data_IF_449507149613
#
_entry.id   IF_449507149613
#
_cell.length_a   1.000
_cell.length_b   1.000
_cell.length_c   1.000
_cell.angle_alpha   90.00
_cell.angle_beta   90.00
_cell.angle_gamma   90.00
#
_symmetry.space_group_name_H-M   'P 1'
#
loop_
_entity.id
_entity.type
_entity.pdbx_description
1 polymer ?
#
# COMPACT_ATOMS: atom_id res chain seq x y z
N UNK A 1 9.18 -8.39 -19.23
CA UNK A 1 9.46 -9.33 -17.52
C UNK A 1 8.26 -9.28 -17.04
N UNK A 2 7.36 -10.25 -16.67
CA UNK A 2 6.48 -10.64 -16.59
C UNK A 2 5.49 -10.56 -15.09
N UNK A 3 4.60 -9.68 -15.06
CA UNK A 3 3.62 -9.51 -13.57
C UNK A 3 2.98 -10.70 -13.11
N UNK A 4 3.20 -10.85 -12.41
CA UNK A 4 1.99 -12.28 -12.16
C UNK A 4 1.30 -11.79 -10.37
N UNK A 5 0.39 -12.21 -10.53
CA UNK A 5 -1.17 -11.45 -9.59
C UNK A 5 -1.13 -12.35 -8.69
N UNK A 6 -1.42 -12.29 -7.62
CA UNK A 6 -1.47 -13.30 -6.61
C UNK A 6 -3.20 -12.72 -5.59
N UNK A 7 -3.69 -13.80 -5.68
CA UNK A 7 -5.32 -13.18 -4.84
C UNK A 7 -4.66 -13.05 -3.17
N UNK A 8 -5.05 -11.70 -2.50
CA UNK A 8 -4.17 -11.43 -0.87
C UNK A 8 -5.57 -11.53 -0.11
N UNK A 9 -6.83 -11.07 -0.75
CA UNK A 9 -7.70 -10.56 -0.06
C UNK A 9 -8.92 -10.52 -0.42
N UNK A 10 -10.40 -10.23 0.28
CA UNK A 10 -11.74 -10.17 -0.41
C UNK A 10 -11.87 -8.72 -0.17
N UNK A 11 -12.80 -8.09 -1.28
CA UNK A 11 -13.07 -6.66 -0.75
C UNK A 11 -14.05 -6.50 0.50
N UNK A 12 -14.22 -7.52 0.44
CA UNK A 12 -15.03 -7.52 1.93
C UNK A 12 -15.01 -7.26 2.93
N UNK A 13 -13.35 -7.94 2.81
CA UNK A 13 -12.06 -7.25 4.29
C UNK A 13 -11.84 -6.33 4.53
N UNK A 14 -11.62 -5.63 3.73
CA UNK A 14 -11.49 -3.85 3.89
C UNK A 14 -12.88 -2.91 3.41
N UNK A 15 -12.97 -1.99 5.03
CA UNK A 15 -13.90 -1.05 4.38
C UNK A 15 -13.12 0.26 4.15
N UNK A 16 -13.92 1.04 3.63
CA UNK A 16 -13.63 2.64 3.82
C UNK A 16 -12.39 2.90 4.78
N UNK A 17 -10.99 3.69 4.76
CA UNK A 17 -10.11 3.96 5.45
C UNK A 17 -9.76 2.69 6.12
N UNK A 18 -9.91 1.09 5.58
CA UNK A 18 -9.08 0.48 6.03
C UNK A 18 -7.98 -0.44 5.67
N UNK A 19 -6.94 -1.04 6.22
CA UNK A 19 -6.05 -1.24 5.88
C UNK A 19 -5.46 -2.34 6.56
N UNK A 20 -4.35 -3.06 5.92
CA UNK A 20 -4.31 -4.75 6.46
C UNK A 20 -3.34 -5.40 5.20
N UNK A 21 -2.18 -5.55 6.93
CA UNK A 21 -0.82 -6.11 6.57
C UNK A 21 -0.83 -7.48 5.41
N UNK A 22 0.19 -7.37 4.79
CA UNK A 22 0.32 -8.17 3.74
C UNK A 22 1.79 -8.77 3.53
N UNK A 23 1.80 -9.95 4.02
CA UNK A 23 3.45 -10.56 3.41
C UNK A 23 3.30 -11.75 2.18
N UNK A 24 3.66 -11.03 0.93
CA UNK A 24 3.52 -12.07 -0.43
C UNK A 24 5.00 -12.37 -0.66
N UNK A 25 5.46 -13.61 -0.38
CA UNK A 25 6.75 -14.30 -1.09
C UNK A 25 7.28 -12.97 -0.63
N UNK A 26 7.70 -12.50 0.60
CA UNK A 26 8.83 -11.91 1.26
C UNK A 26 8.61 -10.09 1.00
N UNK A 27 7.78 -9.66 0.29
CA UNK A 27 7.54 -8.21 0.33
C UNK A 27 6.50 -8.05 1.19
N UNK A 28 6.53 -7.21 1.68
CA UNK A 28 5.58 -6.26 2.99
C UNK A 28 4.95 -5.41 2.41
N UNK A 29 3.54 -5.81 2.10
CA UNK A 29 2.98 -4.80 1.38
C UNK A 29 1.52 -4.29 2.71
N UNK A 30 1.30 -3.08 2.50
CA UNK A 30 -0.01 -2.74 3.06
C UNK A 30 -1.07 -2.14 2.00
N UNK A 31 -2.60 -3.03 2.25
CA UNK A 31 -3.42 -2.94 1.82
C UNK A 31 -4.16 -1.88 2.02
N UNK A 32 -4.75 -1.05 1.24
CA UNK A 32 -4.99 -0.02 1.85
C UNK A 32 -6.60 0.36 0.82
N UNK A 33 -7.97 0.66 1.31
CA UNK A 33 -8.93 0.94 0.85
C UNK A 33 -9.26 2.77 1.58
N UNK A 34 -9.39 3.34 0.00
CA UNK A 34 -9.52 5.02 0.18
C UNK A 34 -9.65 5.63 -0.83
N UNK A 35 -11.48 6.21 -0.13
CA UNK A 35 -12.15 6.88 -1.23
C UNK A 35 -12.63 5.86 -2.42
N UNK A 36 -13.32 4.51 -1.82
CA UNK A 36 -13.57 3.38 -2.54
C UNK A 36 -12.43 3.09 -3.35
N UNK A 37 -11.52 3.30 -2.98
CA UNK A 37 -10.59 2.63 -4.27
C UNK A 37 -9.38 1.74 -3.30
N UNK A 38 -8.93 0.60 -3.95
CA UNK A 38 -7.69 -0.28 -3.07
C UNK A 38 -6.35 0.47 -3.99
N UNK A 39 -5.62 -0.10 -3.01
CA UNK A 39 -3.93 0.65 -3.04
C UNK A 39 -2.55 -0.33 -3.03
N UNK A 40 -1.97 -0.82 -2.70
CA UNK A 40 -1.28 -1.71 -2.27
C UNK A 40 0.43 -0.84 -2.55
N UNK A 41 0.91 -0.56 -1.06
CA UNK A 41 2.17 0.16 -1.02
C UNK A 41 3.02 -0.90 -0.22
N UNK A 42 4.60 -0.25 -0.43
CA UNK A 42 5.25 -0.65 1.10
C UNK A 42 4.86 -0.41 2.42
N UNK A 43 4.80 -1.45 3.18
CA UNK A 43 4.29 -1.39 4.57
C UNK A 43 5.45 -0.65 5.25
N UNK A 44 7.06 -0.86 4.85
CA UNK A 44 7.71 0.12 5.34
C UNK A 44 7.67 1.53 5.13
N UNK A 45 8.37 2.63 5.61
CA UNK A 45 8.19 4.01 5.79
C UNK A 45 9.57 3.75 5.05
N UNK A 46 9.81 4.58 4.10
CA UNK A 46 11.14 4.98 3.39
C UNK A 46 12.13 5.47 4.42
N UNK A 47 11.87 6.26 5.06
CA UNK A 47 13.29 6.70 6.51
C UNK A 47 13.17 5.91 7.13
N UNK A 48 12.69 5.28 7.91
CA UNK A 48 12.85 4.30 8.82
C UNK A 48 12.16 3.29 8.48
N UNK A 49 12.57 1.83 9.06
CA UNK A 49 11.78 0.54 9.57
C UNK A 49 10.50 0.64 10.34
N UNK A 50 9.47 1.53 9.91
CA UNK A 50 7.92 1.51 10.78
C UNK A 50 7.06 1.46 9.79
N UNK A 51 6.17 0.17 10.11
CA UNK A 51 5.17 -0.02 9.43
C UNK A 51 4.17 1.59 9.23
N UNK A 52 3.60 1.40 7.98
CA UNK A 52 2.23 2.42 7.88
C UNK A 52 1.35 2.36 8.26
N UNK A 53 0.80 0.90 9.12
CA UNK A 53 -0.56 0.78 8.93
C UNK A 53 -0.97 1.42 10.13
N UNK A 54 -1.67 2.13 10.37
CA UNK A 54 -2.58 3.15 11.23
C UNK A 54 -2.17 4.65 10.88
N UNK A 55 -1.60 4.84 9.76
CA UNK A 55 -1.20 5.71 9.48
C UNK A 55 -2.62 6.66 8.92
N UNK A 56 -2.77 7.78 9.01
CA UNK A 56 -3.68 8.55 8.81
C UNK A 56 -3.82 8.58 6.85
N UNK A 57 -5.03 8.44 6.31
CA UNK A 57 -5.47 8.67 4.80
C UNK A 57 -6.20 9.98 4.58
N UNK A 58 -5.62 10.85 3.62
CA UNK A 58 -6.02 11.91 3.70
C UNK A 58 -5.48 12.80 2.55
N UNK A 59 -6.65 13.19 1.72
CA UNK A 59 -6.48 13.26 0.02
C UNK A 59 -5.47 12.23 -0.95
N UNK A 60 -6.07 11.08 -0.59
CA UNK A 60 -5.05 10.02 -1.46
C UNK A 60 -3.59 9.32 -1.08
N UNK A 61 -3.36 9.99 -0.33
CA UNK A 61 -1.99 10.15 0.74
C UNK A 61 -2.00 9.44 1.96
N UNK A 62 -1.38 8.57 2.39
CA UNK A 62 -0.74 8.13 3.48
C UNK A 62 0.29 8.81 4.58
N UNK A 63 0.05 9.13 5.61
CA UNK A 63 1.06 9.78 7.00
C UNK A 63 1.74 8.98 7.40
N UNK A 64 2.96 8.61 7.61
CA UNK A 64 3.49 7.71 8.58
C UNK A 64 3.45 8.03 10.05
N UNK A 65 2.82 6.94 10.83
CA UNK A 65 1.85 7.62 12.14
C UNK A 65 3.39 7.68 13.15
N UNK A 66 4.64 7.75 13.24
CA UNK A 66 5.47 8.04 13.85
C UNK A 66 6.53 9.43 13.46
N UNK A 67 6.64 9.89 12.66
CA UNK A 67 7.09 10.81 11.89
C UNK A 67 6.58 11.63 11.10
N UNK A 68 5.18 11.55 10.42
CA UNK A 68 4.72 12.33 10.11
C UNK A 68 5.12 12.41 8.10
N UNK A 69 5.98 11.81 7.76
CA UNK A 69 6.23 11.89 6.30
C UNK A 69 4.67 11.11 5.34
N UNK A 70 4.77 12.11 4.39
CA UNK A 70 3.82 11.77 3.91
C UNK A 70 3.27 10.91 2.03
N UNK A 71 3.17 9.79 2.04
CA UNK A 71 3.68 8.92 0.62
C UNK A 71 1.97 9.49 0.20
N UNK A 72 1.80 9.62 -1.41
CA UNK A 72 1.33 9.09 -2.08
C UNK A 72 0.70 7.91 -2.35
N UNK A 73 -0.97 7.36 -2.29
CA UNK A 73 -1.14 6.01 -2.06
C UNK A 73 -1.10 5.55 -3.57
N UNK A 74 -1.31 6.55 -5.08
CA UNK A 74 -1.17 5.63 -6.17
C UNK A 74 0.16 5.50 -6.94
N UNK A 75 1.15 6.03 -6.14
CA UNK A 75 2.60 5.99 -6.73
C UNK A 75 3.67 5.32 -5.97
N UNK A 76 3.30 5.64 -4.36
CA UNK A 76 4.14 6.08 -3.46
C UNK A 76 5.31 7.37 -3.14
N UNK A 77 4.91 8.24 -4.26
CA UNK A 77 5.81 9.26 -4.33
C UNK A 77 5.50 10.05 -2.95
N UNK A 78 6.73 10.52 -2.43
CA UNK A 78 6.57 11.64 -1.22
C UNK A 78 6.16 12.81 -1.40
N UNK A 79 5.47 12.86 -0.47
CA UNK A 79 4.80 14.18 -0.27
C UNK A 79 4.99 14.90 0.29
N UNK A 80 5.74 14.56 1.61
CA UNK A 80 6.43 15.44 2.81
C UNK A 80 7.59 14.57 3.96
N UNK A 81 8.42 16.19 3.89
CA UNK A 81 9.80 15.40 4.93
C UNK A 81 8.80 14.74 6.56
N UNK A 82 9.76 13.99 6.75
CA UNK A 82 11.29 13.23 7.40
C UNK A 82 11.96 12.50 6.03
N UNK A 83 10.95 11.86 4.78
CA UNK A 83 11.24 11.00 4.05
C UNK A 83 11.84 11.78 2.55
N UNK A 84 12.61 11.47 1.99
CA UNK A 84 13.01 11.69 0.74
C UNK A 84 13.41 10.86 -0.29
N UNK A 85 12.58 9.60 -0.21
CA UNK A 85 12.64 8.64 -1.29
C UNK A 85 11.35 8.17 -0.81
N UNK A 86 10.52 7.81 -2.32
CA UNK A 86 9.67 7.45 -2.20
C UNK A 86 9.03 5.91 -1.52
N UNK A 87 8.21 5.20 -1.71
CA UNK A 87 8.16 3.91 -1.07
C UNK A 87 7.39 3.31 -2.43
N UNK A 88 7.94 1.85 -2.87
CA UNK A 88 6.98 1.02 -3.69
C UNK A 88 5.72 0.51 -3.57
N UNK A 89 4.93 0.89 -4.93
CA UNK A 89 3.25 1.15 -4.89
C UNK A 89 3.11 -0.22 -5.90
N UNK A 90 2.25 -1.32 -5.48
CA UNK A 90 1.84 -2.56 -6.71
C UNK A 90 0.49 -2.17 -6.99
N UNK A 91 0.78 -3.22 -8.69
CA UNK A 91 -0.66 -2.49 -9.07
C UNK A 91 -1.61 -4.07 -8.63
N UNK A 92 -2.76 -3.50 -8.59
CA UNK A 92 -3.76 -3.89 -8.21
C UNK A 92 -4.66 -4.59 -9.74
N UNK A 93 -5.36 -5.86 -9.15
CA UNK A 93 -6.61 -6.34 -9.85
C UNK A 93 -7.88 -6.52 -8.95
N UNK A 94 -9.20 -6.49 -9.46
CA UNK A 94 -10.06 -6.62 -8.34
C UNK A 94 -11.18 -7.37 -9.60
N UNK A 95 -11.03 -8.72 -9.38
CA UNK A 95 -11.85 -9.67 -9.99
C UNK A 95 -12.55 -10.46 -8.59
N UNK A 96 -13.91 -11.02 -9.29
CA UNK A 96 -15.31 -11.08 -8.42
C UNK A 96 -14.65 -11.08 -7.59
N UNK A 97 -14.88 -9.95 -6.85
CA UNK A 97 -14.80 -9.34 -5.16
C UNK A 97 -13.70 -10.44 -4.51
N UNK A 98 -12.79 -10.08 -5.37
CA UNK A 98 -11.43 -10.53 -5.11
C UNK A 98 -10.37 -9.79 -5.21
N UNK A 99 -8.88 -9.33 -4.07
CA UNK A 99 -8.15 -8.37 -4.30
C UNK A 99 -6.50 -9.14 -4.63
N UNK A 100 -6.36 -8.72 -6.10
CA UNK A 100 -4.62 -9.79 -6.36
C UNK A 100 -3.83 -8.50 -6.57
N UNK A 101 -3.10 -8.91 -6.11
CA UNK A 101 -1.43 -7.49 -5.82
C UNK A 101 -0.90 -8.14 -6.91
N UNK A 102 -0.02 -7.45 -7.66
CA UNK A 102 1.11 -7.85 -8.94
C UNK A 102 2.71 -7.72 -8.73
N UNK A 103 3.15 -8.93 -8.87
CA UNK A 103 4.91 -8.74 -8.43
C UNK A 103 5.31 -9.35 -9.73
N UNK A 104 6.69 -8.59 -9.78
CA UNK A 104 7.13 -9.51 -11.47
C UNK A 104 7.71 -10.32 -10.82
N UNK A 105 7.62 -11.26 -11.74
CA UNK A 105 8.00 -12.81 -12.05
C UNK A 105 9.68 -12.92 -12.47
N UNK A 106 9.91 -13.41 -11.81
CA UNK A 106 11.55 -13.52 -11.92
C UNK A 106 11.72 -15.14 -12.69
#
# INVERSE_FOLDING_TARGET
MTMKYHVVAATSELEEGGQKFIDLEGEEILLVQHHGEYFAIAYLCSHAEFGLEGGQLQDGCITCPYHGAEFCLRDGSVQSPPAFEPIKSYPLKIEDNAIAVGLDAQ
#
